data_IF_198939302246
#
_entry.id   IF_198939302246
#
_cell.length_a   1.000
_cell.length_b   1.000
_cell.length_c   1.000
_cell.angle_alpha   90.00
_cell.angle_beta   90.00
_cell.angle_gamma   90.00
#
_symmetry.space_group_name_H-M   'P 1'
#
loop_
_entity.id
_entity.type
_entity.pdbx_description
1 polymer ?
#
# COMPACT_ATOMS: atom_id res chain seq x y z
N UNK A 1 -22.83 -17.54 30.58
CA UNK A 1 -21.33 -17.06 30.10
C UNK A 1 -21.34 -17.33 28.31
N UNK A 2 -22.47 -17.45 27.14
CA UNK A 2 -22.41 -17.82 26.00
C UNK A 2 -22.50 -17.24 24.96
N UNK A 3 -22.25 -15.78 25.56
CA UNK A 3 -22.82 -15.08 24.63
C UNK A 3 -22.07 -13.91 23.82
N UNK A 4 -20.91 -13.95 23.77
CA UNK A 4 -20.21 -13.18 23.11
C UNK A 4 -19.93 -13.24 21.38
N UNK A 5 -19.32 -14.93 21.31
CA UNK A 5 -19.22 -15.29 19.93
C UNK A 5 -19.87 -14.92 18.37
N UNK A 6 -21.04 -15.31 19.05
CA UNK A 6 -22.33 -14.82 17.55
C UNK A 6 -22.32 -13.41 16.97
N UNK A 7 -22.02 -12.17 18.28
CA UNK A 7 -22.04 -10.83 17.82
C UNK A 7 -20.76 -10.43 17.45
N UNK A 8 -19.71 -11.39 17.30
CA UNK A 8 -18.47 -11.20 17.31
C UNK A 8 -18.07 -11.14 15.91
N UNK A 9 -18.68 -12.15 15.07
CA UNK A 9 -18.59 -12.96 13.73
C UNK A 9 -18.87 -11.40 12.64
N UNK A 10 -20.00 -11.06 12.87
CA UNK A 10 -20.41 -10.23 11.88
C UNK A 10 -19.93 -8.79 11.68
N UNK A 11 -19.33 -8.24 13.06
CA UNK A 11 -18.27 -7.16 13.21
C UNK A 11 -16.69 -7.57 12.68
N UNK A 12 -16.25 -8.37 12.21
CA UNK A 12 -14.89 -8.89 11.91
C UNK A 12 -15.37 -8.94 10.66
N UNK A 13 -16.38 -9.61 10.25
CA UNK A 13 -16.87 -9.85 8.27
C UNK A 13 -16.89 -8.23 8.04
N UNK A 14 -17.76 -7.11 8.97
CA UNK A 14 -17.70 -5.99 8.49
C UNK A 14 -16.53 -5.08 8.33
N UNK A 15 -15.41 -5.26 8.98
CA UNK A 15 -14.01 -4.67 9.31
C UNK A 15 -13.22 -5.70 7.73
N UNK A 16 -13.91 -6.86 7.42
CA UNK A 16 -13.11 -7.41 6.27
C UNK A 16 -13.33 -6.64 5.22
N UNK A 17 -15.29 -6.77 4.98
CA UNK A 17 -15.81 -5.96 3.92
C UNK A 17 -15.08 -4.50 3.27
N UNK A 18 -14.87 -4.09 4.43
CA UNK A 18 -14.47 -2.32 4.41
C UNK A 18 -12.92 -2.65 3.85
N UNK A 19 -12.12 -3.32 3.86
CA UNK A 19 -10.75 -3.17 3.81
C UNK A 19 -10.69 -3.74 2.20
N UNK A 20 -11.58 -4.78 1.79
CA UNK A 20 -12.19 -5.66 0.65
C UNK A 20 -12.40 -4.36 -0.31
N UNK A 21 -12.86 -3.45 0.44
CA UNK A 21 -14.38 -2.62 -0.82
C UNK A 21 -13.21 -1.27 -1.21
N UNK A 22 -12.43 -1.31 -0.14
CA UNK A 22 -11.65 0.23 -0.57
C UNK A 22 -10.21 -0.81 -1.61
N UNK A 23 -9.80 -1.65 -1.33
CA UNK A 23 -9.31 -2.73 -2.25
C UNK A 23 -9.68 -2.77 -3.55
N UNK A 24 -10.87 -3.24 -3.46
CA UNK A 24 -11.83 -3.52 -4.87
C UNK A 24 -11.75 -2.02 -5.67
N UNK A 25 -12.31 -1.15 -5.11
CA UNK A 25 -12.84 0.15 -5.48
C UNK A 25 -11.11 0.84 -6.21
N UNK A 26 -10.47 0.39 -5.82
CA UNK A 26 -8.86 0.86 -6.23
C UNK A 26 -8.39 -0.09 -7.33
N UNK A 27 -9.02 -1.29 -7.48
CA UNK A 27 -8.26 -1.87 -8.72
C UNK A 27 -9.05 -1.25 -9.55
N UNK A 28 -10.55 -0.91 -9.24
CA UNK A 28 -11.78 -0.65 -10.69
C UNK A 28 -11.08 0.32 -11.06
N UNK A 29 -10.88 1.76 -10.67
CA UNK A 29 -9.86 2.74 -11.49
C UNK A 29 -9.24 2.86 -12.07
N UNK A 30 -8.23 1.82 -11.29
CA UNK A 30 -6.39 1.56 -11.77
C UNK A 30 -6.88 1.50 -13.27
N UNK A 31 -7.78 0.31 -13.65
CA UNK A 31 -7.46 -0.58 -14.67
C UNK A 31 -8.43 0.41 -16.08
N UNK A 32 -8.59 1.34 -15.54
CA UNK A 32 -9.19 2.22 -16.57
C UNK A 32 -8.28 3.57 -17.08
N UNK A 33 -7.21 3.69 -16.48
CA UNK A 33 -5.47 4.46 -16.25
C UNK A 33 -5.16 4.32 -18.29
N UNK A 34 -4.94 3.43 -18.73
CA UNK A 34 -4.71 3.08 -19.93
C UNK A 34 -5.24 3.29 -20.96
N UNK A 35 -6.44 3.33 -20.79
CA UNK A 35 -7.68 4.37 -21.65
C UNK A 35 -8.53 5.68 -21.57
N UNK A 36 -7.89 6.01 -20.06
CA UNK A 36 -8.15 7.79 -20.11
C UNK A 36 -7.04 8.72 -20.73
N UNK A 37 -5.57 7.63 -20.75
CA UNK A 37 -4.60 8.57 -21.47
C UNK A 37 -4.88 8.46 -22.94
N UNK A 38 -5.45 7.58 -23.29
CA UNK A 38 -5.90 7.27 -24.62
C UNK A 38 -7.03 8.48 -25.09
N UNK A 39 -8.16 7.73 -24.28
CA UNK A 39 -9.24 8.93 -24.92
C UNK A 39 -8.91 10.16 -24.54
N UNK A 40 -8.40 10.55 -23.41
CA UNK A 40 -7.94 12.47 -23.77
C UNK A 40 -6.72 12.44 -24.44
N UNK A 41 -5.92 12.07 -24.55
CA UNK A 41 -4.96 12.26 -25.85
C UNK A 41 -3.42 12.91 -24.79
N UNK A 42 -3.76 12.20 -23.90
CA UNK A 42 -2.40 13.09 -22.25
C UNK A 42 -0.84 12.20 -23.23
N UNK A 43 -0.12 13.03 -22.61
CA UNK A 43 1.04 12.59 -22.71
C UNK A 43 1.13 12.00 -21.37
N UNK A 44 2.80 11.25 -21.20
CA UNK A 44 2.91 11.01 -19.68
C UNK A 44 3.04 11.77 -19.18
N UNK A 45 3.55 13.20 -19.23
CA UNK A 45 3.64 14.14 -18.13
C UNK A 45 2.69 14.51 -17.45
N UNK A 46 1.47 14.95 -18.95
CA UNK A 46 0.23 15.23 -18.26
C UNK A 46 -0.50 14.08 -17.53
N UNK A 47 -0.33 13.18 -17.84
CA UNK A 47 -1.05 12.21 -16.70
C UNK A 47 -0.44 11.90 -15.99
N UNK A 48 1.00 11.96 -15.30
CA UNK A 48 1.48 12.14 -14.21
C UNK A 48 1.30 13.44 -13.41
N UNK A 49 0.89 14.23 -13.65
CA UNK A 49 0.15 15.59 -12.86
C UNK A 49 -1.38 15.16 -12.75
N UNK A 50 -1.78 14.60 -13.17
CA UNK A 50 -3.39 14.47 -13.37
C UNK A 50 -3.60 13.51 -11.91
N UNK A 51 -2.47 12.22 -12.56
CA UNK A 51 -2.52 11.39 -11.15
C UNK A 51 -1.85 11.75 -9.75
N UNK A 52 -1.31 12.74 -9.56
CA UNK A 52 -1.44 13.06 -8.53
C UNK A 52 -2.56 13.97 -7.79
N UNK A 53 -3.73 14.05 -8.58
CA UNK A 53 -4.71 14.67 -7.60
C UNK A 53 -4.85 13.35 -6.48
N UNK A 54 -4.63 11.81 -6.86
CA UNK A 54 -4.93 10.74 -6.03
C UNK A 54 -4.05 11.08 -4.80
N UNK A 55 -2.66 11.36 -5.15
CA UNK A 55 -1.70 11.65 -3.73
C UNK A 55 -2.04 13.05 -2.76
N UNK A 56 -2.57 13.79 -3.83
CA UNK A 56 -2.68 14.99 -3.21
C UNK A 56 -4.08 14.97 -2.32
N UNK A 57 -5.13 13.99 -2.66
CA UNK A 57 -6.09 13.85 -1.96
C UNK A 57 -6.06 12.85 -0.66
N UNK A 58 -5.39 11.40 -1.25
CA UNK A 58 -5.17 10.37 -0.23
C UNK A 58 -4.07 11.63 1.10
N UNK A 59 -3.43 12.49 0.77
CA UNK A 59 -2.11 12.88 2.15
C UNK A 59 -3.34 14.09 2.97
N UNK A 60 -4.26 14.65 2.21
CA UNK A 60 -4.64 15.88 3.01
C UNK A 60 -6.21 14.92 3.77
N UNK A 61 -7.03 13.83 3.03
CA UNK A 61 -7.90 12.69 4.24
C UNK A 61 -6.69 12.21 4.92
N UNK A 62 -5.62 11.60 5.13
CA UNK A 62 -5.00 11.39 6.48
C UNK A 62 -5.03 12.37 7.34
N UNK A 63 -4.20 13.97 6.74
CA UNK A 63 -4.28 14.72 7.75
C UNK A 63 -5.84 14.98 8.51
N UNK A 64 -6.41 15.17 7.60
CA UNK A 64 -8.31 15.13 8.40
C UNK A 64 -9.04 13.99 9.19
N UNK A 65 -7.79 12.94 8.70
CA UNK A 65 -8.55 11.55 9.52
C UNK A 65 -9.09 11.48 10.99
N UNK A 66 -7.84 11.75 11.60
CA UNK A 66 -8.15 11.78 13.05
C UNK A 66 -8.82 12.54 13.67
N UNK A 67 -9.15 14.12 13.27
CA UNK A 67 -9.94 15.04 13.74
C UNK A 67 -11.64 14.45 13.46
N UNK A 68 -11.47 14.00 12.06
CA UNK A 68 -13.09 13.52 11.63
C UNK A 68 -13.05 12.40 12.62
N UNK A 69 -12.12 11.32 13.31
CA UNK A 69 -12.52 10.23 13.48
C UNK A 69 -13.30 10.91 15.34
N UNK A 70 -12.14 11.73 15.36
CA UNK A 70 -12.94 12.35 17.23
C UNK A 70 -14.23 13.27 16.75
N UNK A 71 -14.36 13.50 15.73
CA UNK A 71 -15.80 14.51 15.57
C UNK A 71 -17.16 13.57 15.30
N UNK A 72 -16.82 12.57 14.58
CA UNK A 72 -17.99 11.86 14.07
C UNK A 72 -18.22 10.58 14.84
N UNK A 73 -16.89 9.90 14.45
CA UNK A 73 -16.67 8.60 15.05
C UNK A 73 -16.38 7.52 14.25
N UNK A 74 -15.10 6.39 14.42
CA UNK A 74 -14.87 5.90 13.50
C UNK A 74 -15.45 4.98 12.45
N UNK A 75 -16.65 4.65 13.09
CA UNK A 75 -18.00 4.06 12.40
C UNK A 75 -19.26 4.98 11.65
N UNK A 76 -19.21 6.15 11.66
CA UNK A 76 -19.64 7.12 10.69
C UNK A 76 -18.74 7.57 9.66
N UNK A 77 -17.62 7.61 9.90
CA UNK A 77 -16.32 8.29 9.26
C UNK A 77 -15.89 6.87 8.42
N UNK A 78 -16.12 5.26 8.75
CA UNK A 78 -15.97 4.85 7.44
C UNK A 78 -17.12 4.33 7.05
N UNK A 79 -18.07 4.46 6.84
CA UNK A 79 -19.52 4.49 6.63
C UNK A 79 -19.74 5.50 5.28
N UNK A 80 -19.75 6.63 5.79
CA UNK A 80 -19.93 7.59 5.06
C UNK A 80 -18.65 7.37 3.75
N UNK A 81 -17.26 7.37 4.64
CA UNK A 81 -16.22 7.35 3.12
C UNK A 81 -16.58 6.18 2.67
N UNK A 82 -16.73 5.34 2.99
CA UNK A 82 -17.36 4.08 1.64
C UNK A 82 -18.11 4.46 1.14
N UNK A 83 -18.98 4.91 1.28
CA UNK A 83 -20.45 5.23 0.54
C UNK A 83 -19.68 5.85 -1.06
N UNK A 84 -19.25 7.45 -0.45
CA UNK A 84 -18.55 8.52 -0.93
C UNK A 84 -17.76 8.24 -2.01
N UNK A 85 -16.65 7.64 -1.74
CA UNK A 85 -16.04 6.29 -2.63
C UNK A 85 -16.22 6.15 -3.32
N UNK A 86 -17.26 5.15 -3.29
CA UNK A 86 -18.05 4.44 -4.08
C UNK A 86 -19.27 4.93 -4.99
N UNK A 87 -19.19 6.42 -4.94
CA UNK A 87 -19.78 7.43 -5.85
C UNK A 87 -18.86 8.06 -6.93
N UNK A 88 -18.17 8.31 -5.87
CA UNK A 88 -16.72 9.38 -6.89
C UNK A 88 -15.93 8.64 -7.26
N UNK A 89 -15.96 7.32 -8.01
CA UNK A 89 -14.64 6.22 -8.69
C UNK A 89 -15.78 6.81 -10.09
N UNK A 90 -16.56 7.18 -10.17
CA UNK A 90 -17.59 7.83 -10.94
C UNK A 90 -16.56 8.59 -12.02
N UNK A 91 -16.12 9.48 -11.35
CA UNK A 91 -15.56 11.23 -11.69
C UNK A 91 -14.44 10.93 -12.56
N UNK A 92 -13.55 10.16 -11.92
CA UNK A 92 -12.42 10.08 -12.57
C UNK A 92 -12.20 8.65 -13.59
N UNK A 93 -13.37 7.58 -14.06
CA UNK A 93 -13.06 6.71 -15.22
C UNK A 93 -14.15 7.39 -16.38
N UNK A 94 -14.83 8.77 -15.91
CA UNK A 94 -15.96 8.95 -16.87
C UNK A 94 -16.38 10.21 -17.44
N UNK A 95 -14.99 11.11 -17.01
CA UNK A 95 -14.88 12.26 -17.45
C UNK A 95 -14.40 12.42 -18.55
N UNK A 96 -15.15 13.69 -18.86
CA UNK A 96 -14.74 14.23 -20.43
C UNK A 96 -13.15 14.81 -20.69
N UNK A 97 -12.60 15.02 -19.31
CA UNK A 97 -11.72 16.64 -19.18
C UNK A 97 -10.70 16.30 -18.42
N UNK A 98 -9.50 16.43 -18.61
CA UNK A 98 -8.05 16.01 -17.65
C UNK A 98 -8.51 16.85 -15.97
N UNK A 99 -8.80 17.82 -16.30
CA UNK A 99 -8.84 18.53 -14.70
C UNK A 99 -10.09 17.81 -13.88
N UNK A 100 -10.89 17.09 -14.69
CA UNK A 100 -12.08 16.87 -13.90
C UNK A 100 -11.59 15.29 -13.51
N UNK A 101 -10.95 14.62 -14.04
CA UNK A 101 -10.11 13.44 -13.99
C UNK A 101 -9.36 13.73 -12.60
N UNK A 102 -8.43 14.44 -12.36
CA UNK A 102 -7.51 15.52 -11.34
C UNK A 102 -8.37 15.98 -10.42
N UNK A 103 -9.90 16.28 -10.27
CA UNK A 103 -10.52 16.45 -9.26
C UNK A 103 -11.56 15.51 -8.56
N UNK A 104 -12.12 14.41 -9.47
CA UNK A 104 -12.08 13.28 -9.40
C UNK A 104 -11.06 11.91 -8.46
N UNK A 105 -9.48 12.53 -8.77
CA UNK A 105 -8.82 11.54 -8.18
C UNK A 105 -8.51 12.17 -6.52
N UNK A 106 -8.67 13.55 -6.65
CA UNK A 106 -8.52 14.45 -5.34
C UNK A 106 -9.22 13.46 -4.59
N UNK A 107 -10.94 13.68 -4.89
CA UNK A 107 -12.02 13.40 -3.86
C UNK A 107 -11.55 12.25 -3.89
N UNK A 108 -11.45 11.26 -5.09
CA UNK A 108 -11.17 9.17 -4.66
C UNK A 108 -9.94 9.19 -3.79
N UNK A 109 -9.09 10.14 -3.47
CA UNK A 109 -7.35 9.82 -2.69
C UNK A 109 -7.67 10.30 -1.34
N UNK A 110 -8.63 11.20 -0.94
CA UNK A 110 -9.57 11.85 0.39
C UNK A 110 -10.52 11.14 1.18
N UNK A 111 -11.11 10.21 0.08
CA UNK A 111 -12.19 9.31 0.91
C UNK A 111 -11.77 8.35 1.08
N UNK A 112 -10.46 7.95 0.33
CA UNK A 112 -9.69 6.64 0.34
C UNK A 112 -8.82 6.64 1.79
N UNK A 113 -8.48 7.80 1.79
CA UNK A 113 -7.62 7.43 3.00
C UNK A 113 -8.08 7.47 4.29
N UNK A 114 -9.65 8.64 4.21
CA UNK A 114 -10.67 8.48 5.75
C UNK A 114 -11.49 6.88 5.80
N UNK A 115 -11.54 6.09 4.61
CA UNK A 115 -12.01 4.59 4.64
C UNK A 115 -10.83 4.07 5.61
N UNK A 116 -9.48 4.12 4.78
CA UNK A 116 -8.32 3.44 5.70
C UNK A 116 -7.86 3.52 6.51
N UNK A 117 -8.10 5.06 7.07
CA UNK A 117 -7.87 5.08 8.68
C UNK A 117 -8.64 4.84 9.75
N UNK A 118 -10.06 5.00 9.26
CA UNK A 118 -11.47 4.93 10.28
C UNK A 118 -11.04 2.90 10.02
N UNK A 119 -11.63 2.14 9.01
CA UNK A 119 -11.38 0.53 9.44
C UNK A 119 -10.17 0.52 9.94
N UNK A 120 -9.15 0.90 10.06
CA UNK A 120 -7.72 0.77 10.46
C UNK A 120 -8.24 1.05 12.31
N UNK A 121 -8.85 1.47 12.92
CA UNK A 121 -9.47 1.94 13.91
C UNK A 121 -10.19 0.37 14.48
N UNK A 122 -11.45 0.53 13.71
CA UNK A 122 -12.44 -0.70 13.58
C UNK A 122 -11.42 -2.28 13.74
N UNK A 123 -10.64 -2.08 13.05
CA UNK A 123 -9.81 -3.48 12.71
C UNK A 123 -9.12 -3.70 13.93
N UNK A 124 -7.90 -2.65 14.77
CA UNK A 124 -7.76 -2.57 16.13
C UNK A 124 -8.37 -2.80 17.04
N UNK A 125 -9.60 -2.20 17.08
CA UNK A 125 -10.73 -2.83 17.74
C UNK A 125 -11.07 -4.04 18.01
N UNK A 126 -11.14 -5.08 16.53
CA UNK A 126 -11.47 -5.88 16.62
C UNK A 126 -10.23 -7.20 17.30
N UNK A 127 -8.85 -6.89 17.08
CA UNK A 127 -7.80 -7.20 17.16
C UNK A 127 -7.70 -7.68 19.18
N UNK A 128 -8.59 -5.85 19.80
CA UNK A 128 -7.95 -6.08 21.15
C UNK A 128 -9.16 -6.80 21.56
N UNK A 129 -10.54 -7.30 21.26
CA UNK A 129 -11.64 -8.01 21.81
C UNK A 129 -11.10 -9.83 21.15
N UNK A 130 -10.81 -9.77 20.31
CA UNK A 130 -10.39 -10.79 19.55
C UNK A 130 -8.98 -11.86 20.56
N UNK A 131 -8.05 -10.84 21.29
CA UNK A 131 -7.10 -11.29 21.53
C UNK A 131 -6.37 -12.02 20.51
N UNK A 132 -6.30 -11.39 19.69
CA UNK A 132 -5.43 -11.98 18.19
C UNK A 132 -4.76 -11.03 17.41
N UNK A 133 -3.38 -11.41 16.70
CA UNK A 133 -3.11 -10.23 15.45
C UNK A 133 -4.10 -10.73 14.75
N UNK A 134 -4.45 -9.69 14.05
CA UNK A 134 -5.70 -9.74 12.65
C UNK A 134 -5.55 -9.26 11.65
N UNK A 135 -4.67 -8.12 11.51
CA UNK A 135 -4.20 -6.89 10.93
C UNK A 135 -3.94 -7.11 9.68
N UNK A 136 -2.78 -8.10 10.09
CA UNK A 136 -1.81 -8.80 8.65
C UNK A 136 -2.81 -9.36 7.67
N UNK A 137 -4.19 -10.06 8.91
CA UNK A 137 -5.21 -10.29 7.40
C UNK A 137 -6.19 -9.54 6.67
N UNK A 138 -6.47 -8.24 7.49
CA UNK A 138 -7.08 -7.38 7.02
C UNK A 138 -6.62 -6.94 5.87
N UNK A 139 -5.18 -6.15 6.25
CA UNK A 139 -4.56 -5.50 4.47
C UNK A 139 -4.57 -6.55 3.32
N UNK A 140 -4.44 -7.83 4.09
CA UNK A 140 -4.66 -9.14 2.73
C UNK A 140 -5.79 -9.06 2.19
N UNK A 141 -7.00 -8.98 3.23
CA UNK A 141 -8.32 -8.83 2.00
C UNK A 141 -8.32 -7.24 1.36
N UNK A 142 -7.55 -6.24 1.58
CA UNK A 142 -7.39 -5.62 0.88
C UNK A 142 -6.81 -5.62 -0.62
N UNK A 143 -5.63 -6.52 -0.50
CA UNK A 143 -5.25 -6.95 -1.20
C UNK A 143 -5.44 -7.54 -2.87
N UNK A 144 -6.62 -8.81 -1.70
CA UNK A 144 -7.47 -9.31 -2.40
C UNK A 144 -8.51 -8.46 -3.40
N UNK A 145 -9.08 -7.69 -2.60
CA UNK A 145 -9.95 -6.73 -3.04
C UNK A 145 -9.59 -6.29 -4.56
N UNK A 146 -8.12 -5.54 -4.33
CA UNK A 146 -7.58 -4.70 -5.56
C UNK A 146 -7.33 -5.62 -6.66
N UNK A 147 -6.46 -6.57 -6.45
CA UNK A 147 -6.84 -7.52 -7.38
C UNK A 147 -7.87 -8.49 -8.15
N UNK A 148 -8.93 -8.25 -6.95
CA UNK A 148 -10.78 -8.25 -7.96
C UNK A 148 -11.17 -7.49 -8.66
N UNK A 149 -11.08 -6.41 -8.46
CA UNK A 149 -11.06 -4.86 -8.66
C UNK A 149 -10.74 -4.90 -10.13
N UNK A 150 -9.40 -5.04 -9.97
CA UNK A 150 -8.63 -5.00 -11.68
C UNK A 150 -8.67 -6.20 -12.08
N UNK A 151 -9.05 -7.46 -11.82
CA UNK A 151 -9.47 -8.55 -12.65
C UNK A 151 -11.20 -8.65 -13.49
N UNK A 152 -11.66 -8.10 -12.52
CA UNK A 152 -12.95 -7.76 -13.10
C UNK A 152 -13.36 -6.29 -13.64
N UNK A 153 -12.47 -5.46 -13.61
CA UNK A 153 -12.51 -4.32 -14.73
C UNK A 153 -11.80 -5.14 -16.08
N UNK A 154 -10.85 -5.40 -16.08
CA UNK A 154 -9.96 -6.16 -16.68
C UNK A 154 -11.19 -7.21 -17.49
N UNK A 155 -11.70 -7.90 -17.13
CA UNK A 155 -12.99 -9.39 -17.54
C UNK A 155 -14.16 -7.85 -18.67
N UNK A 156 -14.95 -6.69 -17.91
CA UNK A 156 -15.78 -6.55 -18.17
C UNK A 156 -14.86 -5.31 -19.62
N UNK A 157 -13.45 -4.65 -19.78
CA UNK A 157 -13.51 -4.61 -21.14
C UNK A 157 -12.78 -5.03 -21.82
N UNK A 158 -12.44 -6.75 -21.62
CA UNK A 158 -12.35 -7.77 -22.52
C UNK A 158 -13.26 -8.00 -23.21
N UNK A 159 -14.96 -7.90 -22.54
CA UNK A 159 -15.88 -8.14 -22.82
C UNK A 159 -16.88 -7.17 -23.92
N UNK A 160 -15.48 -6.16 -24.23
CA UNK A 160 -16.20 -4.36 -24.40
C UNK A 160 -17.63 -4.18 -23.65
N UNK A 161 -17.44 -4.36 -22.83
CA UNK A 161 -18.87 -3.50 -21.93
C UNK A 161 -18.30 -1.85 -21.59
N UNK A 162 -19.20 -1.12 -21.71
CA UNK A 162 -19.02 -0.01 -21.25
C UNK A 162 -18.44 0.22 -19.82
N UNK A 163 -17.75 1.49 -19.55
CA UNK A 163 -16.97 1.68 -18.49
C UNK A 163 -18.42 2.39 -17.79
N UNK A 164 -19.36 3.19 -18.27
CA UNK A 164 -20.14 3.47 -17.49
C UNK A 164 -21.22 2.38 -17.21
N UNK A 165 -21.08 1.25 -17.35
CA UNK A 165 -22.26 -0.34 -16.78
C UNK A 165 -21.26 -0.72 -15.66
N UNK A 166 -19.92 -0.89 -16.35
CA UNK A 166 -18.78 -1.36 -15.24
C UNK A 166 -18.77 -0.44 -13.61
N UNK A 167 -19.22 0.74 -13.99
CA UNK A 167 -19.21 1.69 -12.66
C UNK A 167 -20.84 1.54 -11.94
N UNK A 168 -21.02 1.51 -12.46
CA UNK A 168 -22.92 1.45 -12.29
C UNK A 168 -23.09 0.22 -11.34
N UNK A 169 -22.45 -0.92 -11.65
CA UNK A 169 -22.59 -2.21 -11.41
C UNK A 169 -21.51 -2.01 -9.98
N UNK A 170 -20.64 -1.12 -9.98
CA UNK A 170 -19.69 -1.35 -8.84
C UNK A 170 -19.92 -0.62 -7.71
N UNK A 171 -20.31 0.64 -7.72
CA UNK A 171 -21.16 1.80 -7.43
C UNK A 171 -22.45 0.86 -6.81
N UNK A 172 -23.71 0.43 -6.96
CA UNK A 172 -24.37 -0.30 -6.39
C UNK A 172 -24.35 -1.34 -5.81
N UNK A 173 -23.24 -2.25 -5.74
CA UNK A 173 -22.47 -2.93 -4.57
C UNK A 173 -21.80 -2.33 -3.38
N UNK A 174 -21.17 -1.54 -3.96
CA UNK A 174 -20.22 -0.96 -2.79
C UNK A 174 -21.14 -0.04 -2.33
N UNK A 175 -22.07 0.80 -2.33
CA UNK A 175 -22.85 1.73 -1.42
C UNK A 175 -23.58 0.50 -0.36
N UNK A 176 -24.49 -0.74 -1.26
CA UNK A 176 -24.88 -1.43 -0.74
C UNK A 176 -24.05 -2.77 0.41
N UNK A 177 -23.31 -2.80 0.00
CA UNK A 177 -21.86 -3.19 1.13
C UNK A 177 -21.43 -2.37 1.82
N UNK A 178 -21.49 -1.22 1.57
CA UNK A 178 -20.97 -0.18 2.53
C UNK A 178 -21.79 0.47 3.38
N UNK A 179 -23.40 0.43 3.18
CA UNK A 179 -24.02 0.67 4.23
C UNK A 179 -24.71 -0.94 5.40
N UNK A 180 -24.64 -1.65 4.69
CA UNK A 180 -23.97 -3.37 5.52
C UNK A 180 -23.43 -3.04 6.26
N UNK A 181 -22.21 -3.19 6.25
CA UNK A 181 -20.40 -2.53 6.99
C UNK A 181 -21.16 -1.33 7.85
N UNK A 182 -21.52 -0.05 7.80
CA UNK A 182 -21.88 0.53 8.63
C UNK A 182 -22.62 0.47 9.80
N UNK A 183 -23.80 -0.28 9.23
CA UNK A 183 -24.83 -0.74 10.38
C UNK A 183 -23.98 -1.90 11.63
N UNK A 184 -23.52 -2.62 11.04
CA UNK A 184 -22.41 -3.68 11.57
C UNK A 184 -21.51 -3.32 12.79
N UNK A 185 -20.32 -2.30 12.07
CA UNK A 185 -19.33 -2.19 12.15
C UNK A 185 -19.50 -0.85 13.93
N UNK A 186 -19.59 -0.99 15.34
CA UNK A 186 -19.47 -1.14 17.13
C UNK A 186 -19.24 0.80 16.59
N UNK A 187 -19.64 1.38 17.49
CA UNK A 187 -18.86 2.86 18.39
C UNK A 187 -17.78 2.60 18.84
N UNK A 188 -16.40 3.14 18.22
CA UNK A 188 -15.40 2.88 18.88
C UNK A 188 -15.09 4.45 18.97
N UNK A 189 -15.12 4.94 20.48
CA UNK A 189 -14.48 6.28 20.39
C UNK A 189 -13.54 5.98 21.25
N UNK A 190 -11.92 6.33 20.27
CA UNK A 190 -10.72 6.33 20.96
C UNK A 190 -10.22 7.13 21.89
N UNK A 191 -9.87 6.92 22.70
CA UNK A 191 -9.33 8.40 24.04
C UNK A 191 -8.15 9.56 22.92
N UNK A 192 -9.23 10.56 23.30
CA UNK A 192 -8.93 11.59 22.51
C UNK A 192 -7.23 12.21 22.19
N UNK A 193 -7.11 12.02 23.60
CA UNK A 193 -5.56 12.10 23.73
C UNK A 193 -3.86 12.05 22.88
N UNK A 194 -4.43 11.63 21.64
CA UNK A 194 -3.55 11.50 20.47
C UNK A 194 -4.23 11.84 19.04
N UNK A 195 -5.31 13.13 19.05
CA UNK A 195 -5.37 13.34 17.92
C UNK A 195 -4.92 14.11 16.93
N UNK A 196 -3.34 14.68 17.26
CA UNK A 196 -2.62 15.35 16.68
C UNK A 196 -1.87 14.81 15.43
N UNK A 197 -2.06 15.65 14.21
CA UNK A 197 -1.18 15.17 12.83
C UNK A 197 0.43 15.30 13.45
N UNK A 198 0.82 13.48 13.33
CA UNK A 198 2.00 13.44 13.52
C UNK A 198 2.97 13.08 12.46
N UNK A 199 3.68 14.28 11.85
CA UNK A 199 4.47 13.98 10.91
C UNK A 199 5.85 14.39 11.48
N UNK A 200 6.70 12.96 11.08
CA UNK A 200 8.22 12.77 11.88
C UNK A 200 8.90 12.09 10.12
N UNK A 201 9.83 12.92 10.08
CA UNK A 201 11.19 12.62 9.65
C UNK A 201 12.27 11.99 10.35
N UNK A 202 12.36 10.03 9.89
CA UNK A 202 13.63 9.79 10.00
C UNK A 202 14.78 10.43 10.19
N UNK A 203 15.42 10.40 11.09
CA UNK A 203 16.74 10.77 11.19
C UNK A 203 18.01 9.63 11.87
N UNK A 204 19.16 10.17 11.85
CA UNK A 204 19.90 9.00 12.24
C UNK A 204 19.63 7.36 11.60
N UNK A 205 19.62 7.02 12.60
CA UNK A 205 19.14 5.16 12.05
C UNK A 205 17.93 5.17 11.70
N UNK A 206 17.17 5.65 11.93
CA UNK A 206 16.06 5.56 10.78
C UNK A 206 16.10 6.00 9.74
N UNK A 207 17.29 7.15 9.52
CA UNK A 207 16.79 7.53 7.94
C UNK A 207 16.95 6.30 6.70
N UNK A 208 18.53 5.30 7.01
CA UNK A 208 18.29 4.12 5.87
C UNK A 208 17.12 3.57 5.80
N UNK A 209 16.29 2.98 6.97
CA UNK A 209 14.83 2.13 7.07
C UNK A 209 14.12 3.45 6.59
N UNK A 210 13.89 4.56 6.38
CA UNK A 210 12.85 5.04 5.88
C UNK A 210 13.08 5.16 4.44
N UNK A 211 14.54 5.57 3.86
CA UNK A 211 14.90 5.17 2.72
C UNK A 211 14.16 4.25 1.85
N UNK A 212 14.51 2.50 2.51
CA UNK A 212 14.20 1.92 1.47
C UNK A 212 12.65 1.51 2.14
N UNK A 213 11.91 1.96 2.95
CA UNK A 213 10.41 2.15 2.91
C UNK A 213 9.96 2.90 1.83
N UNK A 214 10.00 4.57 1.69
CA UNK A 214 10.38 5.31 0.32
C UNK A 214 10.55 4.60 -0.89
N UNK A 215 11.52 3.60 -1.03
CA UNK A 215 11.86 3.02 -2.47
C UNK A 215 10.73 2.08 -2.40
N UNK A 216 10.31 1.16 -1.66
CA UNK A 216 9.04 0.15 -1.96
C UNK A 216 8.25 0.87 -2.05
N UNK A 217 7.48 1.91 -1.40
CA UNK A 217 6.02 2.67 -1.70
C UNK A 217 6.12 3.04 -2.58
N UNK A 218 7.20 3.91 -3.37
CA UNK A 218 7.32 4.53 -4.70
C UNK A 218 7.14 3.65 -5.94
N UNK A 219 7.87 2.37 -5.65
CA UNK A 219 7.29 1.05 -6.50
C UNK A 219 6.49 0.21 -6.90
N UNK A 220 5.55 0.34 -5.26
CA UNK A 220 4.29 -0.04 -5.40
C UNK A 220 3.19 0.76 -6.04
N UNK A 221 3.34 2.15 -5.87
CA UNK A 221 2.76 3.32 -6.73
C UNK A 221 2.96 2.89 -8.07
N UNK A 222 4.26 3.53 -8.38
CA UNK A 222 4.33 3.29 -10.04
C UNK A 222 4.03 1.90 -10.73
N UNK A 223 4.26 0.86 -9.87
CA UNK A 223 3.61 -0.12 -10.30
C UNK A 223 1.75 -0.14 -10.75
N UNK A 224 1.88 0.20 -9.73
CA UNK A 224 0.24 0.51 -9.84
C UNK A 224 -0.39 1.14 -10.97
N UNK A 225 0.44 2.86 -11.04
CA UNK A 225 0.10 3.35 -12.04
C UNK A 225 0.32 3.13 -13.35
N UNK A 226 1.59 2.67 -13.58
CA UNK A 226 2.42 2.56 -15.05
C UNK A 226 2.02 1.54 -16.03
N UNK A 227 2.47 0.08 -14.94
CA UNK A 227 2.62 -1.01 -15.40
C UNK A 227 1.78 -1.47 -16.36
N UNK A 228 0.37 -1.32 -16.52
CA UNK A 228 -0.23 -1.28 -17.86
C UNK A 228 0.04 -0.49 -19.28
N UNK A 229 0.48 1.25 -18.56
CA UNK A 229 0.83 1.50 -19.84
C UNK A 229 1.96 1.31 -20.39
N UNK A 230 2.90 0.60 -19.43
CA UNK A 230 4.11 -0.02 -20.10
C UNK A 230 3.92 -1.43 -20.70
N UNK A 231 3.04 -2.23 -20.50
CA UNK A 231 2.74 -3.56 -21.48
C UNK A 231 1.95 -2.93 -22.76
N UNK A 232 0.86 -1.73 -22.46
CA UNK A 232 0.96 -1.19 -23.89
C UNK A 232 1.64 -0.58 -24.77
N UNK A 233 2.71 -0.04 -24.43
CA UNK A 233 3.31 0.70 -24.93
C UNK A 233 4.58 -0.12 -25.48
N UNK A 234 4.65 -1.66 -24.47
CA UNK A 234 5.88 -2.17 -25.73
C UNK A 234 5.16 -3.23 -26.25
N UNK A 235 3.86 -3.45 -26.40
CA UNK A 235 3.34 -4.93 -27.11
C UNK A 235 2.26 -4.74 -27.29
N UNK A 236 1.25 -3.76 -27.72
CA UNK A 236 0.76 -3.19 -28.17
C UNK A 236 -0.96 -3.25 -27.60
N UNK A 237 -0.81 -4.41 -27.04
CA UNK A 237 -1.84 -4.93 -26.12
C UNK A 237 -3.49 -4.05 -25.47
N UNK A 238 -4.39 -5.12 -25.83
CA UNK A 238 -5.88 -4.33 -25.68
C UNK A 238 -5.90 -4.09 -24.12
N UNK A 239 -6.53 -2.83 -23.39
CA UNK A 239 -6.47 -2.57 -22.22
C UNK A 239 -7.17 -3.67 -21.24
N UNK A 240 -7.46 -4.58 -21.26
CA UNK A 240 -8.10 -5.83 -20.75
C UNK A 240 -6.49 -6.67 -20.34
N UNK A 241 -5.99 -6.82 -21.58
CA UNK A 241 -4.54 -7.54 -21.01
C UNK A 241 -3.44 -6.19 -20.43
N UNK A 242 -3.62 -5.12 -20.58
CA UNK A 242 -3.21 -4.27 -19.83
C UNK A 242 -3.67 -4.22 -17.68
N UNK A 243 -3.98 -5.11 -18.04
CA UNK A 243 -4.49 -5.15 -16.20
C UNK A 243 -3.83 -5.80 -15.91
N UNK A 244 -3.06 -7.02 -16.49
CA UNK A 244 -2.71 -8.36 -16.03
C UNK A 244 -1.49 -7.92 -15.28
N UNK A 245 -0.49 -7.19 -15.48
CA UNK A 245 0.69 -6.73 -14.35
C UNK A 245 0.42 -6.01 -13.26
N UNK A 246 -1.16 -5.78 -13.36
CA UNK A 246 -1.01 -5.31 -11.77
C UNK A 246 -1.71 -6.14 -11.27
N UNK A 247 -2.59 -6.90 -11.36
CA UNK A 247 -3.30 -7.77 -11.09
C UNK A 247 -2.23 -9.22 -10.23
N UNK A 248 -1.37 -9.76 -11.40
CA UNK A 248 -0.47 -10.48 -10.68
C UNK A 248 0.80 -10.13 -9.31
N UNK A 249 0.64 -8.55 -9.86
CA UNK A 249 1.37 -7.77 -8.59
C UNK A 249 1.04 -8.01 -7.80
N UNK A 250 -0.63 -7.69 -6.99
CA UNK A 250 -1.29 -7.59 -6.28
C UNK A 250 -1.42 -9.01 -5.39
N UNK A 251 -2.05 -10.24 -6.13
CA UNK A 251 -1.77 -11.23 -5.72
C UNK A 251 -0.75 -11.89 -4.94
N UNK A 252 0.33 -11.38 -6.11
CA UNK A 252 1.77 -12.30 -5.51
C UNK A 252 1.90 -11.68 -4.51
N UNK A 253 1.90 -10.05 -3.87
CA UNK A 253 2.37 -9.54 -2.80
C UNK A 253 1.23 -9.67 -1.64
N UNK A 254 -0.02 -9.47 -1.99
CA UNK A 254 -0.82 -10.72 -1.05
C UNK A 254 -0.31 -12.30 -0.32
N UNK A 255 0.19 -12.96 -1.55
CA UNK A 255 0.81 -14.32 -1.19
C UNK A 255 2.09 -14.10 -0.25
N UNK A 256 2.97 -13.47 -0.64
CA UNK A 256 4.10 -12.87 0.43
C UNK A 256 3.62 -12.44 1.78
N UNK A 257 2.79 -11.59 1.64
CA UNK A 257 2.35 -10.95 3.14
C UNK A 257 1.95 -12.02 3.81
N UNK A 258 0.65 -13.27 3.29
CA UNK A 258 -0.03 -14.01 4.35
C UNK A 258 1.01 -15.26 4.98
N UNK A 259 2.58 -15.71 3.91
CA UNK A 259 3.57 -16.51 4.39
C UNK A 259 4.49 -15.91 4.80
N UNK A 260 4.59 -14.35 5.09
CA UNK A 260 5.52 -13.57 5.33
C UNK A 260 5.90 -13.46 6.99
N UNK A 261 5.20 -14.24 7.96
CA UNK A 261 5.87 -13.92 9.05
C UNK A 261 6.31 -15.70 9.04
N UNK A 262 6.28 -16.55 9.14
CA UNK A 262 7.23 -18.19 8.66
C UNK A 262 8.53 -17.71 7.59
N UNK A 263 8.42 -16.80 6.67
CA UNK A 263 9.77 -16.27 5.95
C UNK A 263 10.61 -15.80 6.76
N UNK A 264 10.13 -14.68 7.60
CA UNK A 264 10.79 -14.07 8.72
C UNK A 264 11.26 -14.83 9.77
N UNK A 265 10.25 -15.54 10.76
CA UNK A 265 10.99 -16.70 11.63
C UNK A 265 11.96 -17.62 11.37
N UNK A 266 12.09 -18.00 9.44
CA UNK A 266 12.87 -19.05 9.07
C UNK A 266 14.38 -18.38 8.96
N UNK A 267 14.11 -17.47 7.92
CA UNK A 267 15.46 -16.74 7.39
C UNK A 267 15.55 -15.46 8.36
N UNK A 268 14.92 -14.86 8.87
CA UNK A 268 15.27 -13.45 9.64
C UNK A 268 14.84 -12.54 8.86
N UNK A 269 14.66 -11.17 9.57
CA UNK A 269 14.02 -9.93 8.77
C UNK A 269 15.26 -9.76 7.50
N UNK A 270 15.88 -9.33 7.44
CA UNK A 270 17.01 -8.59 6.86
C UNK A 270 17.38 -9.77 5.98
N UNK A 271 17.22 -11.05 5.96
CA UNK A 271 17.87 -11.91 4.56
C UNK A 271 16.56 -11.47 3.75
N UNK A 272 14.87 -11.60 4.75
CA UNK A 272 13.70 -11.82 4.04
C UNK A 272 13.53 -10.52 2.82
N UNK A 273 13.87 -9.17 3.82
CA UNK A 273 13.99 -8.05 2.88
C UNK A 273 15.23 -7.88 1.93
N UNK A 274 16.16 -8.33 2.01
CA UNK A 274 17.50 -8.66 0.98
C UNK A 274 16.63 -9.05 -0.17
N UNK A 275 16.26 -10.36 0.11
CA UNK A 275 15.95 -11.30 -0.70
C UNK A 275 14.81 -11.18 -1.52
N UNK A 276 13.98 -10.60 -1.03
CA UNK A 276 12.66 -9.94 -1.57
C UNK A 276 12.59 -8.74 -2.56
N UNK A 277 13.61 -7.58 -2.12
CA UNK A 277 14.23 -6.58 -2.80
C UNK A 277 14.96 -7.06 -3.75
N UNK A 278 15.72 -7.76 -3.97
CA UNK A 278 16.29 -8.70 -4.83
C UNK A 278 15.53 -9.44 -6.36
N UNK A 279 14.45 -10.02 -5.67
CA UNK A 279 13.33 -10.74 -6.53
C UNK A 279 12.61 -9.62 -7.01
N UNK A 280 12.40 -8.48 -6.69
CA UNK A 280 11.51 -7.63 -7.04
C UNK A 280 12.38 -6.62 -8.14
N UNK A 281 13.89 -6.60 -7.51
CA UNK A 281 14.87 -5.86 -9.34
C UNK A 281 15.08 -6.74 -10.19
N UNK A 282 15.02 -8.41 -10.32
CA UNK A 282 14.78 -9.24 -11.43
C UNK A 282 13.72 -9.03 -11.98
N UNK A 283 12.07 -8.80 -10.92
CA UNK A 283 11.32 -8.69 -11.72
C UNK A 283 11.36 -7.66 -12.70
N UNK A 284 11.21 -6.51 -12.34
CA UNK A 284 11.20 -5.44 -12.70
C UNK A 284 12.23 -5.01 -13.98
N UNK A 285 13.58 -5.63 -13.82
CA UNK A 285 14.43 -6.04 -14.70
C UNK A 285 13.52 -7.14 -16.08
N UNK A 286 13.05 -7.69 -15.81
CA UNK A 286 12.16 -8.45 -17.04
C UNK A 286 11.56 -8.16 -17.25
N UNK A 287 10.30 -7.66 -16.63
CA UNK A 287 9.36 -6.64 -17.21
C UNK A 287 9.78 -5.50 -18.03
N UNK A 288 11.13 -4.54 -18.16
CA UNK A 288 10.76 -3.94 -18.90
C UNK A 288 12.04 -4.22 -19.93
N UNK A 289 12.75 -4.97 -20.05
CA UNK A 289 13.54 -5.52 -20.94
C UNK A 289 13.04 -6.80 -22.02
N UNK A 290 12.35 -7.06 -21.43
CA UNK A 290 11.36 -8.97 -22.12
C UNK A 290 10.09 -8.32 -23.01
N UNK A 291 10.54 -8.15 -23.94
CA UNK A 291 9.43 -7.75 -24.88
C UNK A 291 8.40 -9.01 -25.26
N UNK A 292 7.94 -10.17 -23.92
CA UNK A 292 6.93 -10.94 -23.88
C UNK A 292 5.94 -10.82 -22.89
N UNK A 293 4.79 -11.08 -23.56
CA UNK A 293 3.58 -10.95 -22.24
C UNK A 293 3.76 -11.84 -20.98
N UNK A 294 3.88 -13.17 -21.10
CA UNK A 294 4.16 -14.10 -19.92
C UNK A 294 5.59 -13.72 -19.23
N UNK A 295 6.28 -12.99 -19.81
CA UNK A 295 7.46 -12.52 -19.09
C UNK A 295 7.30 -11.35 -18.21
N UNK A 296 6.86 -10.04 -18.79
CA UNK A 296 6.36 -9.00 -18.46
C UNK A 296 5.74 -9.32 -16.96
N UNK A 297 4.51 -10.23 -17.32
CA UNK A 297 3.62 -10.40 -16.22
C UNK A 297 4.11 -11.29 -15.16
N UNK A 298 4.70 -12.05 -15.33
CA UNK A 298 5.65 -13.17 -14.18
C UNK A 298 7.02 -11.82 -13.51
N UNK A 299 7.38 -11.37 -14.29
CA UNK A 299 8.03 -9.89 -13.84
C UNK A 299 7.43 -8.64 -13.06
N UNK A 300 6.37 -8.54 -13.18
CA UNK A 300 5.52 -7.35 -12.22
C UNK A 300 4.78 -8.54 -11.20
N UNK A 301 4.44 -9.97 -11.13
CA UNK A 301 4.51 -11.02 -10.25
C UNK A 301 5.68 -10.98 -9.11
N UNK A 302 6.85 -11.00 -9.76
CA UNK A 302 8.67 -11.26 -8.81
C UNK A 302 8.18 -9.69 -7.68
N UNK A 303 8.31 -8.89 -8.43
CA UNK A 303 8.22 -7.16 -7.74
C UNK A 303 7.26 -7.50 -6.69
N UNK A 304 5.82 -7.67 -6.68
CA UNK A 304 5.04 -7.84 -6.66
C UNK A 304 5.06 -8.44 -4.80
N UNK A 305 5.50 -10.06 -5.40
CA UNK A 305 6.25 -10.92 -4.42
C UNK A 305 6.90 -10.08 -3.33
N UNK A 306 8.40 -9.70 -3.80
CA UNK A 306 9.34 -9.11 -3.33
C UNK A 306 8.96 -7.94 -2.40
N UNK A 307 8.13 -6.85 -2.89
CA UNK A 307 8.08 -6.18 -2.07
C UNK A 307 7.04 -5.96 -0.99
N UNK A 308 6.42 -7.62 -0.90
CA UNK A 308 4.83 -7.48 -0.22
C UNK A 308 5.23 -7.70 0.97
N UNK A 309 6.62 -7.66 1.88
CA UNK A 309 6.85 -7.66 3.08
C UNK A 309 7.99 -6.54 3.44
N UNK A 310 8.60 -5.75 2.39
CA UNK A 310 9.74 -4.98 3.08
C UNK A 310 9.10 -3.93 4.32
N UNK A 311 8.05 -3.13 3.72
CA UNK A 311 7.13 -2.12 4.27
C UNK A 311 7.10 -2.90 5.75
N UNK A 312 6.07 -3.60 5.98
CA UNK A 312 5.71 -4.55 7.26
C UNK A 312 6.90 -4.99 8.27
N UNK A 313 8.10 -5.20 7.63
CA UNK A 313 9.18 -5.76 8.30
C UNK A 313 10.00 -4.35 8.82
N UNK A 314 10.21 -3.43 8.00
CA UNK A 314 10.84 -2.23 7.96
C UNK A 314 10.17 -1.79 9.02
N UNK A 315 8.85 -0.76 9.48
CA UNK A 315 7.85 -0.85 10.31
C UNK A 315 8.53 -1.69 11.71
N UNK A 316 8.45 -2.47 11.43
CA UNK A 316 8.85 -3.56 12.54
C UNK A 316 10.41 -3.34 13.01
N UNK A 317 11.02 -3.37 12.41
CA UNK A 317 12.63 -3.00 12.75
C UNK A 317 12.87 -1.62 13.15
N UNK A 318 11.91 -0.48 13.02
CA UNK A 318 11.76 1.29 13.34
C UNK A 318 11.48 1.20 14.52
N UNK A 319 10.41 0.16 15.19
CA UNK A 319 9.58 -0.06 15.93
C UNK A 319 10.68 -0.35 17.69
N UNK A 320 11.44 -1.04 16.81
CA UNK A 320 12.63 -1.58 17.46
C UNK A 320 13.95 -0.92 18.03
N UNK A 321 14.11 -0.02 16.77
CA UNK A 321 15.26 0.69 17.28
C UNK A 321 14.52 2.00 18.33
N UNK A 322 13.27 2.36 18.40
CA UNK A 322 12.71 2.88 19.32
C UNK A 322 12.95 4.05 19.83
N UNK A 323 13.91 4.79 18.95
CA UNK A 323 14.38 6.41 19.32
C UNK A 323 14.02 7.56 18.36
N UNK A 324 13.72 8.68 18.95
CA UNK A 324 13.29 9.05 20.62
C UNK A 324 12.15 8.52 21.17
N UNK A 325 11.16 8.02 20.52
CA UNK A 325 9.90 7.20 20.98
C UNK A 325 9.89 5.88 19.69
N UNK A 326 9.06 4.63 20.18
CA UNK A 326 8.67 3.88 19.34
C UNK A 326 7.27 4.25 18.47
N UNK A 327 6.54 5.36 19.22
CA UNK A 327 5.38 6.14 18.36
C UNK A 327 6.85 7.16 17.32
N UNK A 328 7.16 7.68 17.60
CA UNK A 328 8.22 8.64 16.71
C UNK A 328 8.53 7.43 14.95
N UNK A 329 9.30 6.66 15.78
CA UNK A 329 10.10 5.71 14.62
C UNK A 329 9.02 5.45 13.77
N UNK A 330 7.96 4.73 13.88
CA UNK A 330 6.69 3.86 13.32
C UNK A 330 6.53 5.04 12.53
N UNK A 331 6.02 6.41 12.87
CA UNK A 331 5.30 7.64 12.22
C UNK A 331 6.41 8.10 11.40
N UNK A 332 7.47 8.47 11.65
CA UNK A 332 8.79 8.79 10.69
C UNK A 332 9.15 7.60 9.77
N UNK A 333 8.92 6.51 9.44
CA UNK A 333 9.45 5.76 8.55
C UNK A 333 7.87 5.36 7.76
N UNK A 334 6.78 5.60 7.86
CA UNK A 334 5.32 5.83 7.61
C UNK A 334 5.10 6.72 6.69
N UNK A 335 5.34 8.04 7.37
CA UNK A 335 5.64 9.36 6.50
C UNK A 335 6.37 9.23 5.73
N UNK A 336 7.59 9.27 5.60
CA UNK A 336 8.76 8.89 4.52
C UNK A 336 7.91 7.77 3.42
N UNK A 337 7.77 6.60 3.75
CA UNK A 337 7.22 5.44 2.51
C UNK A 337 6.00 6.47 1.98
N UNK A 338 4.83 6.89 2.71
CA UNK A 338 3.69 7.58 1.50
C UNK A 338 4.45 8.84 0.72
N UNK A 339 5.29 9.45 1.03
CA UNK A 339 6.15 10.71 0.66
C UNK A 339 6.63 10.16 -0.99
N UNK A 340 7.34 8.48 -0.77
CA UNK A 340 7.32 7.71 -1.84
C UNK A 340 6.26 7.33 -2.69
N UNK A 341 5.02 6.99 -1.84
CA UNK A 341 3.89 6.59 -3.26
C UNK A 341 3.56 8.15 -3.62
N UNK A 342 3.00 9.03 -3.22
CA UNK A 342 2.54 10.26 -3.43
C UNK A 342 3.46 10.77 -4.63
N UNK A 343 5.23 10.19 -4.48
CA UNK A 343 5.75 11.23 -5.56
C UNK A 343 5.64 10.13 -6.64
N UNK A 344 5.90 8.81 -7.12
CA UNK A 344 5.95 8.19 -8.25
C UNK A 344 5.22 8.25 -9.48
N UNK A 345 3.69 8.57 -9.01
CA UNK A 345 3.09 9.35 -10.13
C UNK A 345 3.86 10.64 -11.17
N UNK A 346 3.94 11.23 -10.06
CA UNK A 346 4.62 12.75 -10.82
C UNK A 346 6.44 12.31 -11.56
N UNK A 347 6.80 11.64 -10.97
CA UNK A 347 8.20 11.18 -10.92
C UNK A 347 8.49 10.23 -12.09
N UNK A 348 7.41 9.66 -12.20
CA UNK A 348 7.93 8.31 -13.42
C UNK A 348 6.74 9.27 -15.23
N UNK A 349 5.82 10.32 -15.02
CA UNK A 349 5.46 10.49 -15.79
C UNK A 349 6.20 11.82 -16.16
N UNK A 350 7.02 12.62 -15.35
CA UNK A 350 8.36 13.28 -16.10
C UNK A 350 9.55 12.57 -16.83
N UNK A 351 9.98 12.05 -16.01
CA UNK A 351 10.83 10.58 -16.60
C UNK A 351 10.39 9.73 -17.84
N UNK A 352 9.16 9.95 -18.04
CA UNK A 352 9.11 8.79 -19.00
C UNK A 352 8.78 9.87 -20.25
N UNK A 353 8.59 11.23 -20.38
CA UNK A 353 8.77 12.30 -21.14
C UNK A 353 9.88 12.70 -21.79
N UNK A 354 10.96 12.88 -20.94
CA UNK A 354 12.47 12.81 -20.90
C UNK A 354 12.94 11.50 -21.24
N UNK A 355 12.72 10.62 -21.05
CA UNK A 355 13.78 9.23 -21.24
C UNK A 355 12.62 7.95 -21.85
N UNK A 356 11.74 8.08 -22.29
CA UNK A 356 10.41 7.10 -22.05
C UNK A 356 10.11 6.44 -20.85
N UNK A 357 9.35 5.69 -21.34
CA UNK A 357 8.84 5.42 -19.85
C UNK A 357 9.18 3.75 -19.83
N UNK A 358 10.17 3.07 -20.22
CA UNK A 358 10.88 2.08 -20.34
C UNK A 358 12.13 2.37 -18.90
N UNK A 359 12.49 3.39 -19.84
CA UNK A 359 14.18 4.09 -19.12
C UNK A 359 13.65 4.68 -17.57
N UNK A 360 12.45 5.23 -17.67
CA UNK A 360 11.87 5.46 -16.25
C UNK A 360 11.48 4.35 -15.31
N UNK A 361 11.42 3.27 -15.54
CA UNK A 361 11.22 2.01 -14.21
C UNK A 361 12.75 1.32 -14.13
N UNK A 362 13.81 2.00 -15.07
CA UNK A 362 15.10 1.71 -15.20
C UNK A 362 15.14 2.45 -13.47
N UNK A 363 15.34 3.46 -13.72
CA UNK A 363 15.40 4.63 -12.52
C UNK A 363 14.93 4.13 -11.33
N UNK A 364 13.57 3.86 -11.36
CA UNK A 364 12.75 2.84 -9.92
C UNK A 364 13.66 1.68 -9.68
N UNK A 365 14.02 1.12 -10.54
CA UNK A 365 14.77 -0.30 -10.32
C UNK A 365 15.78 -0.46 -9.82
N UNK A 366 17.02 0.56 -10.06
CA UNK A 366 18.30 0.74 -9.63
C UNK A 366 17.89 1.74 -7.99
N UNK A 367 16.75 2.22 -7.92
CA UNK A 367 16.24 3.32 -6.32
C UNK A 367 16.35 1.61 -5.36
N UNK A 368 15.01 0.57 -6.32
CA UNK A 368 14.94 -0.42 -5.29
C UNK A 368 16.20 -1.44 -4.77
N UNK A 369 17.12 -1.54 -6.13
CA UNK A 369 18.77 -1.86 -6.19
C UNK A 369 19.21 -1.57 -4.70
N UNK A 370 19.42 -0.34 -4.76
CA UNK A 370 19.99 0.95 -4.28
C UNK A 370 19.67 0.38 -2.88
N UNK A 371 17.86 0.32 -2.37
CA UNK A 371 17.43 -0.67 -1.21
C UNK A 371 18.07 -1.52 -0.65
N UNK A 372 18.34 -2.51 -1.55
CA UNK A 372 19.10 -4.03 -1.16
C UNK A 372 20.64 -3.44 -0.40
N UNK A 373 21.41 -2.21 -0.98
CA UNK A 373 22.51 -2.18 -0.79
C UNK A 373 22.33 -1.85 0.65
N UNK A 374 21.49 -0.92 0.90
CA UNK A 374 21.03 -0.56 2.46
C UNK A 374 20.47 -1.37 3.43
N UNK A 375 19.70 -2.20 3.01
CA UNK A 375 19.54 -3.21 3.94
C UNK A 375 20.51 -3.99 4.28
N UNK A 376 21.77 -4.65 3.36
CA UNK A 376 22.60 -5.07 3.48
C UNK A 376 23.99 -4.76 4.61
N UNK A 377 24.01 -3.96 3.82
CA UNK A 377 24.94 -2.85 4.44
C UNK A 377 24.61 -1.92 6.10
N UNK A 378 23.94 -0.44 5.72
CA UNK A 378 24.01 0.19 7.27
C UNK A 378 22.62 -0.34 7.95
N UNK A 379 21.41 -0.84 7.28
CA UNK A 379 20.93 -1.41 8.79
C UNK A 379 21.13 -2.74 9.27
N UNK A 380 21.85 -3.65 8.54
CA UNK A 380 22.25 -5.08 8.91
C UNK A 380 23.49 -4.51 10.11
N UNK A 381 24.37 -3.47 9.94
CA UNK A 381 24.96 -3.13 10.71
C UNK A 381 24.67 -2.64 12.07
N UNK A 382 23.35 -1.78 11.92
CA UNK A 382 23.14 -1.21 13.32
C UNK A 382 22.65 -2.85 13.64
N UNK A 383 21.74 -3.21 13.65
CA UNK A 383 21.39 -4.23 14.41
C UNK A 383 21.68 -5.03 14.68
N UNK A 384 23.23 -5.81 14.06
CA UNK A 384 24.34 -6.11 14.53
C UNK A 384 25.02 -5.64 16.12
N UNK A 385 25.23 -4.38 16.04
CA UNK A 385 25.74 -3.41 16.94
C UNK A 385 25.09 -3.39 18.20
N UNK A 386 23.56 -3.43 18.52
CA UNK A 386 22.63 -2.96 19.34
C UNK A 386 22.73 -4.59 19.68
N UNK A 387 22.40 -5.63 18.96
CA UNK A 387 22.91 -7.13 19.77
C UNK A 387 24.13 -7.36 20.10
N UNK A 388 25.25 -6.90 19.74
CA UNK A 388 26.56 -7.08 20.66
C UNK A 388 26.17 -6.36 21.71
N UNK A 389 25.91 -5.12 21.78
CA UNK A 389 26.11 -4.23 22.92
C UNK A 389 25.20 -4.55 24.44
N UNK A 390 23.61 -5.25 23.62
CA UNK A 390 22.48 -5.87 24.60
C UNK A 390 23.33 -7.40 25.62
N UNK A 391 24.12 -8.03 24.70
CA UNK A 391 24.52 -9.13 24.89
C UNK A 391 26.62 -8.58 25.98
N UNK A 392 26.87 -7.65 26.13
CA UNK A 392 28.06 -7.22 27.05
C UNK A 392 27.23 -7.22 27.86
N UNK A 393 26.39 -6.19 28.03
CA UNK A 393 25.49 -5.64 29.76
C UNK A 393 25.04 -6.91 29.86
N UNK A 394 24.62 -8.18 29.43
CA UNK A 394 24.62 -9.57 30.54
C UNK A 394 25.34 -10.48 30.64
N UNK A 395 26.83 -10.19 30.10
CA UNK A 395 28.24 -10.48 31.03
C UNK A 395 28.01 -10.30 32.48
N UNK A 396 27.96 -11.61 33.57
CA UNK A 396 28.29 -11.05 35.00
C UNK A 396 29.33 -10.56 34.93
N UNK A 397 29.70 -9.68 35.62
CA UNK A 397 30.97 -8.71 36.24
C UNK A 397 32.03 -9.89 37.00
N UNK A 398 33.15 -10.24 36.49
CA UNK A 398 33.40 -11.30 37.16
C UNK A 398 33.71 -10.88 38.50
N UNK A 399 33.11 -12.37 39.45
CA UNK A 399 32.69 -12.15 40.90
C UNK A 399 34.06 -12.17 41.72
N UNK A 400 34.14 -10.74 42.35
CA UNK A 400 35.78 -10.50 42.97
C UNK A 400 36.48 -11.49 43.89
N UNK A 401 37.50 -12.06 42.84
CA UNK A 401 38.33 -12.75 43.78
C UNK A 401 39.04 -12.80 45.30
N UNK A 402 38.11 -13.63 46.39
CA UNK A 402 38.36 -13.10 47.79
C UNK A 402 39.85 -13.75 47.50
N UNK A 403 40.85 -12.56 48.28
CA UNK A 403 42.00 -13.00 48.29
C UNK A 403 42.09 -13.29 49.26
N UNK A 404 41.88 -14.91 49.89
CA UNK A 404 42.08 -15.25 51.29
C UNK A 404 43.77 -15.99 51.19
N UNK A 405 44.54 -14.64 52.46
CA UNK A 405 45.96 -14.67 52.23
C UNK A 405 45.74 -15.27 53.95
#
# INVERSE_FOLDING_TARGET
MCRPIRFFAPIRLAVFAAFFTNGFLSGTWIVHIPRIKQVLHLSDGELGVILWGAAIGLFSGMLCGNPLIGRFGSRNLCGIAAIVLALVIAVPVLSPTPWLVFAGLLLYGFFSALLDISMTVQAAYVEKVAKRQLMSSFHGFWSVGGFSGVTFGGLLLHLTISPWIHIEICTLFFVTVAIWTWWRLPEVTEDQSNTGIQIAFPTGVLLPIGTVCFLSMLTEGVVADWAGILLRTQLGVDAATAALPYAVFLISMAIARFIGDRIVERFGAMNTIAVGLSTAVVGLLLATFVHHLIVVVIGFGMAGFGLGNAVPILVSAASKVGRPTVAYAVTATATVGYVGLFTGPVLIGSLAQLIQLPNAFLVVTAGVATGVVIVLGPIRSTFKREGAEKMSLHDPEPEPQDSLG
#
